data_IF_873661169097
#
_entry.id   IF_873661169097
#
_cell.length_a   1.000
_cell.length_b   1.000
_cell.length_c   1.000
_cell.angle_alpha   90.00
_cell.angle_beta   90.00
_cell.angle_gamma   90.00
#
_symmetry.space_group_name_H-M   'P 1'
#
loop_
_entity.id
_entity.type
_entity.pdbx_description
1 polymer ?
#
# COMPACT_ATOMS: atom_id res chain seq x y z
N UNK A 1 -0.04 -42.68 -0.09
CA UNK A 1 -0.95 -41.95 -0.53
C UNK A 1 -1.42 -41.61 0.36
N UNK A 2 -1.01 -39.79 1.06
CA UNK A 2 -1.82 -39.54 2.17
C UNK A 2 -2.15 -38.01 1.78
N UNK A 3 -2.94 -37.56 1.25
CA UNK A 3 -3.97 -36.83 1.37
C UNK A 3 -3.53 -34.80 2.16
N UNK A 4 -3.10 -34.09 2.21
CA UNK A 4 -2.56 -33.73 3.28
C UNK A 4 -4.01 -32.79 3.79
N UNK A 5 -4.33 -32.59 4.76
CA UNK A 5 -5.97 -31.99 5.55
C UNK A 5 -5.95 -30.39 4.59
N UNK A 6 -7.12 -29.90 4.31
CA UNK A 6 -7.69 -28.95 4.40
C UNK A 6 -7.65 -28.32 5.52
N UNK A 7 -6.47 -26.50 5.29
CA UNK A 7 -6.90 -26.02 6.32
C UNK A 7 -8.00 -25.46 6.00
N UNK A 8 -8.51 -25.90 7.26
CA UNK A 8 -9.77 -24.93 7.51
C UNK A 8 -9.43 -23.74 8.30
N UNK A 9 -9.88 -21.99 7.34
CA UNK A 9 -9.73 -21.53 8.01
C UNK A 9 -10.64 -20.65 8.74
N UNK A 10 -10.32 -20.76 10.26
CA UNK A 10 -11.12 -20.19 11.38
C UNK A 10 -11.17 -18.84 10.80
N UNK A 11 -13.05 -18.15 10.77
CA UNK A 11 -13.14 -16.82 10.15
C UNK A 11 -12.63 -16.37 11.85
N UNK A 12 -11.57 -16.06 12.16
CA UNK A 12 -11.32 -14.61 12.90
C UNK A 12 -12.26 -13.23 12.65
N UNK A 13 -12.94 -13.01 13.89
CA UNK A 13 -13.42 -11.60 13.71
C UNK A 13 -12.90 -10.67 12.88
N UNK A 14 -13.28 -10.24 11.39
CA UNK A 14 -12.42 -9.45 11.02
C UNK A 14 -12.93 -7.90 11.63
N UNK A 15 -11.23 -7.45 12.50
CA UNK A 15 -11.59 -6.18 12.66
C UNK A 15 -11.35 -5.03 11.50
N UNK A 16 -12.11 -4.00 12.04
CA UNK A 16 -12.07 -2.99 10.88
C UNK A 16 -10.64 -2.81 10.60
N UNK A 17 -10.63 -3.04 9.23
CA UNK A 17 -8.99 -3.20 8.07
C UNK A 17 -7.43 -3.36 9.01
N UNK A 18 -7.60 -4.82 8.87
CA UNK A 18 -7.04 -5.90 9.62
C UNK A 18 -5.32 -5.93 8.98
N UNK A 19 -5.49 -5.57 7.58
CA UNK A 19 -4.50 -5.88 6.61
C UNK A 19 -4.47 -4.83 5.57
N UNK A 20 -3.06 -4.01 5.33
CA UNK A 20 -3.01 -3.27 4.38
C UNK A 20 -3.59 -3.75 3.00
N UNK A 21 -4.47 -2.31 2.78
CA UNK A 21 -5.40 -2.78 1.19
C UNK A 21 -4.22 -3.05 -0.46
N UNK A 22 -5.13 -3.68 -0.75
CA UNK A 22 -4.78 -3.88 -2.33
C UNK A 22 -5.75 -3.41 -3.48
N UNK A 23 -4.89 -2.35 -4.69
CA UNK A 23 -5.50 -2.34 -4.96
C UNK A 23 -5.45 -1.49 -6.68
N UNK A 24 -6.10 -0.38 -6.73
CA UNK A 24 -5.40 -0.01 -8.13
C UNK A 24 -5.34 1.74 -7.76
N UNK A 25 -4.74 2.95 -8.25
CA UNK A 25 -5.05 4.08 -8.19
C UNK A 25 -4.36 4.92 -9.33
N UNK A 26 -5.19 5.91 -9.98
CA UNK A 26 -5.33 6.40 -11.25
C UNK A 26 -3.86 7.25 -10.86
N UNK A 27 -3.11 7.69 -9.90
CA UNK A 27 -2.32 9.05 -9.88
C UNK A 27 -1.42 8.63 -10.92
N UNK A 28 -0.35 8.03 -11.21
CA UNK A 28 1.07 7.76 -12.27
C UNK A 28 0.26 7.76 -13.55
N UNK A 29 -1.34 7.43 -13.85
CA UNK A 29 -1.75 7.43 -15.41
C UNK A 29 -2.14 8.67 -15.41
N UNK A 30 -2.83 9.44 -14.62
CA UNK A 30 -3.69 10.60 -15.21
C UNK A 30 -3.24 11.85 -14.51
N UNK A 31 -2.78 12.32 -13.31
CA UNK A 31 -2.81 13.27 -12.09
C UNK A 31 -2.20 14.06 -13.04
N UNK A 32 -0.91 14.19 -13.73
CA UNK A 32 -0.01 14.86 -14.42
C UNK A 32 -0.23 15.20 -15.56
N UNK A 33 -1.19 14.68 -16.16
CA UNK A 33 -1.25 14.56 -17.76
C UNK A 33 -2.31 15.38 -18.30
N UNK A 34 -2.37 15.87 -19.20
CA UNK A 34 -3.50 16.96 -19.85
C UNK A 34 -4.99 16.65 -19.97
N UNK A 35 -4.88 15.02 -19.94
CA UNK A 35 -6.33 14.29 -19.47
C UNK A 35 -6.42 13.22 -18.42
N UNK A 36 -7.14 14.00 -17.17
CA UNK A 36 -7.74 13.16 -16.22
C UNK A 36 -8.70 12.58 -16.41
N UNK A 37 -8.39 10.91 -15.49
CA UNK A 37 -8.80 10.02 -15.58
C UNK A 37 -10.46 10.03 -15.15
N UNK A 38 -11.45 9.22 -16.04
CA UNK A 38 -12.87 9.36 -16.29
C UNK A 38 -13.64 7.74 -15.99
N UNK A 39 -14.86 8.11 -15.66
CA UNK A 39 -16.01 7.47 -15.63
C UNK A 39 -15.65 5.83 -16.45
N UNK A 40 -15.91 6.32 -17.21
CA UNK A 40 -15.53 4.84 -18.77
C UNK A 40 -13.90 4.74 -18.73
N UNK A 41 -12.77 4.96 -18.69
CA UNK A 41 -11.80 4.74 -18.03
C UNK A 41 -11.61 4.03 -16.76
N UNK A 42 -12.27 4.61 -15.69
CA UNK A 42 -11.64 3.73 -14.38
C UNK A 42 -12.45 2.18 -14.40
N UNK A 43 -13.94 2.30 -15.22
CA UNK A 43 -14.44 1.30 -15.40
C UNK A 43 -14.19 0.25 -16.56
N UNK A 44 -13.18 0.61 -17.17
CA UNK A 44 -11.92 -0.71 -17.83
C UNK A 44 -11.25 -0.75 -17.63
N UNK A 45 -10.85 -0.16 -16.51
CA UNK A 45 -9.31 -0.63 -15.60
C UNK A 45 -10.02 -1.59 -14.96
N UNK A 46 -11.12 -1.44 -13.94
CA UNK A 46 -11.95 -2.53 -13.41
C UNK A 46 -12.37 -3.86 -13.71
N UNK A 47 -12.71 -3.35 -15.11
CA UNK A 47 -13.07 -5.13 -15.80
C UNK A 47 -11.66 -5.24 -16.39
N UNK A 48 -10.48 -4.72 -16.60
CA UNK A 48 -8.82 -5.43 -16.73
C UNK A 48 -8.70 -6.08 -15.12
N UNK A 49 -8.67 -5.41 -14.11
CA UNK A 49 -8.32 -6.00 -12.72
C UNK A 49 -9.35 -7.44 -12.74
N UNK A 50 -11.03 -7.26 -12.57
CA UNK A 50 -11.50 -8.53 -12.82
C UNK A 50 -10.89 -9.73 -13.69
N UNK A 51 -10.60 -9.29 -15.22
CA UNK A 51 -10.86 -10.55 -15.95
C UNK A 51 -8.96 -11.02 -15.92
N UNK A 52 -8.20 -10.11 -15.40
CA UNK A 52 -6.57 -10.61 -15.20
C UNK A 52 -6.38 -10.77 -14.01
N UNK A 53 -7.37 -11.60 -13.01
CA UNK A 53 -7.02 -11.98 -11.98
C UNK A 53 -6.58 -11.42 -10.72
N UNK A 54 -6.09 -10.14 -10.45
CA UNK A 54 -6.08 -9.16 -9.36
C UNK A 54 -7.60 -8.74 -8.57
N UNK A 55 -8.44 -8.43 -8.96
CA UNK A 55 -9.35 -9.09 -8.28
C UNK A 55 -9.52 -10.45 -7.14
N UNK A 56 -9.33 -11.23 -7.64
CA UNK A 56 -9.31 -12.61 -7.64
C UNK A 56 -8.14 -12.94 -6.60
N UNK A 57 -7.18 -12.16 -6.44
CA UNK A 57 -5.61 -11.96 -5.47
C UNK A 57 -6.09 -10.94 -4.38
N UNK A 58 -7.14 -10.15 -4.25
CA UNK A 58 -7.38 -9.16 -3.50
C UNK A 58 -7.43 -7.76 -3.82
N UNK A 59 -6.99 -7.61 -4.64
CA UNK A 59 -6.79 -5.68 -5.78
C UNK A 59 -8.24 -5.42 -5.63
N UNK A 60 -8.99 -5.30 -4.86
CA UNK A 60 -10.55 -4.64 -4.63
C UNK A 60 -10.96 -3.20 -4.75
N UNK A 61 -9.58 -2.57 -4.21
CA UNK A 61 -9.59 -0.84 -4.02
C UNK A 61 -9.61 -0.22 -5.54
N UNK A 62 -10.68 0.38 -6.15
CA UNK A 62 -9.83 1.16 -7.27
C UNK A 62 -10.81 2.75 -7.23
N UNK A 63 -9.09 3.38 -6.67
CA UNK A 63 -9.09 4.42 -6.07
C UNK A 63 -8.92 5.36 -7.40
N UNK A 64 -9.86 6.30 -7.19
CA UNK A 64 -10.06 7.80 -7.97
C UNK A 64 -8.85 8.82 -7.21
N UNK A 65 -7.84 9.04 -8.16
CA UNK A 65 -6.95 10.62 -7.68
C UNK A 65 -7.26 11.56 -8.26
N UNK A 66 -6.36 12.95 -8.06
CA UNK A 66 -6.77 14.03 -8.34
C UNK A 66 -7.37 14.24 -10.23
N UNK A 67 -8.32 15.00 -10.27
CA UNK A 67 -9.18 15.59 -11.32
C UNK A 67 -10.56 14.95 -11.46
N UNK A 68 -11.13 14.16 -10.60
CA UNK A 68 -12.67 13.65 -10.20
C UNK A 68 -13.45 14.68 -10.19
N UNK A 69 -13.09 15.57 -9.09
CA UNK A 69 -14.10 16.89 -9.18
C UNK A 69 -13.73 18.03 -9.79
N UNK A 70 -15.02 19.13 -9.49
CA UNK A 70 -14.56 20.31 -10.05
C UNK A 70 -13.46 21.16 -8.81
N UNK A 71 -13.20 22.29 -9.18
CA UNK A 71 -12.45 23.51 -8.46
C UNK A 71 -13.35 23.83 -7.76
N UNK A 72 -14.69 24.47 -8.61
CA UNK A 72 -16.29 25.24 -8.05
C UNK A 72 -16.63 24.38 -6.88
N UNK A 73 -17.19 24.31 -5.82
CA UNK A 73 -18.33 24.29 -5.30
C UNK A 73 -19.41 24.32 -5.78
N UNK A 74 -20.48 23.40 -5.40
CA UNK A 74 -21.87 24.13 -5.39
C UNK A 74 -22.16 25.47 -4.66
N UNK A 75 -23.68 26.01 -5.23
CA UNK A 75 -24.22 27.00 -4.64
C UNK A 75 -24.54 26.38 -2.78
N UNK A 76 -24.46 24.80 -2.36
CA UNK A 76 -24.41 24.76 -1.36
C UNK A 76 -23.27 24.38 0.06
N UNK A 77 -22.66 24.72 -1.12
CA UNK A 77 -20.81 24.50 -0.90
C UNK A 77 -20.13 23.40 -1.06
N UNK A 78 -20.75 22.12 -2.02
CA UNK A 78 -20.75 20.58 -1.46
C UNK A 78 -19.56 20.44 -2.63
N UNK A 79 -18.63 19.68 -2.80
CA UNK A 79 -17.69 19.26 -3.72
C UNK A 79 -18.71 18.48 -4.85
N UNK A 80 -18.08 18.94 -6.12
CA UNK A 80 -19.13 18.46 -7.21
C UNK A 80 -18.06 17.34 -8.29
N UNK A 81 -18.59 16.12 -8.54
CA UNK A 81 -17.79 15.53 -9.37
C UNK A 81 -17.88 16.24 -10.92
N UNK A 82 -16.61 16.58 -11.76
CA UNK A 82 -16.61 17.06 -12.88
C UNK A 82 -17.60 16.39 -14.25
N UNK A 83 -19.00 16.83 -14.46
CA UNK A 83 -19.92 16.29 -15.17
C UNK A 83 -19.27 15.97 -16.56
N UNK A 84 -18.39 16.43 -17.33
CA UNK A 84 -18.05 16.15 -18.25
C UNK A 84 -17.01 14.34 -18.40
N UNK A 85 -16.77 14.41 -16.99
CA UNK A 85 -15.42 13.03 -16.45
C UNK A 85 -16.72 12.17 -15.99
N UNK A 86 -17.68 12.34 -15.19
CA UNK A 86 -18.24 11.71 -14.57
C UNK A 86 -19.65 12.32 -14.46
N UNK A 87 -20.01 11.62 -15.33
CA UNK A 87 -21.60 12.33 -15.72
C UNK A 87 -22.89 11.08 -14.95
N UNK A 88 -23.74 12.16 -14.19
CA UNK A 88 -24.34 11.61 -13.41
C UNK A 88 -23.58 11.47 -11.81
N UNK A 89 -22.06 12.21 -12.01
CA UNK A 89 -21.70 11.81 -10.59
C UNK A 89 -20.76 10.72 -10.29
N UNK A 90 -20.50 10.89 -8.87
CA UNK A 90 -19.50 9.65 -8.27
C UNK A 90 -20.57 8.08 -8.29
N UNK A 91 -21.86 8.38 -7.83
CA UNK A 91 -22.25 7.38 -7.19
C UNK A 91 -22.68 6.18 -8.31
N UNK A 92 -22.79 6.50 -9.67
CA UNK A 92 -23.06 5.51 -10.69
C UNK A 92 -22.00 4.95 -10.44
N UNK A 93 -20.41 5.49 -10.87
CA UNK A 93 -18.97 4.74 -10.71
C UNK A 93 -19.07 3.74 -9.58
N UNK A 94 -19.51 4.11 -7.89
CA UNK A 94 -19.29 2.95 -7.11
C UNK A 94 -20.05 2.26 -7.40
N UNK A 95 -21.45 1.98 -7.68
CA UNK A 95 -22.41 0.85 -8.21
C UNK A 95 -22.03 0.21 -8.93
N UNK A 96 -21.69 0.99 -10.01
CA UNK A 96 -21.11 -0.47 -10.69
C UNK A 96 -19.56 -0.87 -10.36
N UNK A 97 -18.68 -0.34 -9.98
CA UNK A 97 -17.56 -1.21 -8.98
C UNK A 97 -18.13 -2.25 -8.18
N UNK A 98 -19.55 -1.69 -7.37
CA UNK A 98 -19.85 -2.67 -6.05
C UNK A 98 -20.21 -3.85 -6.51
N UNK A 99 -21.20 -3.46 -8.01
CA UNK A 99 -21.61 -4.36 -8.79
C UNK A 99 -20.57 -5.79 -9.32
N UNK A 100 -19.19 -5.25 -9.27
CA UNK A 100 -18.08 -6.29 -9.62
C UNK A 100 -17.44 -6.62 -8.40
N UNK A 101 -17.92 -6.50 -7.41
CA UNK A 101 -17.62 -6.74 -6.17
C UNK A 101 -15.35 -6.09 -5.99
N UNK A 102 -15.81 -5.00 -6.16
CA UNK A 102 -14.85 -3.90 -5.80
C UNK A 102 -15.53 -2.94 -5.51
N UNK A 103 -14.11 -2.35 -5.35
CA UNK A 103 -14.50 -0.72 -3.74
C UNK A 103 -14.15 0.43 -4.70
N UNK A 104 -14.68 1.61 -4.62
CA UNK A 104 -14.41 2.77 -5.25
C UNK A 104 -13.82 3.73 -3.65
N UNK A 105 -12.77 4.04 -4.23
CA UNK A 105 -11.78 4.75 -4.05
C UNK A 105 -11.73 6.45 -4.45
N UNK A 106 -11.46 7.49 -3.83
CA UNK A 106 -12.14 9.00 -3.80
C UNK A 106 -10.43 9.28 -3.18
N UNK A 107 -10.08 10.85 -3.94
CA UNK A 107 -9.15 11.49 -3.45
C UNK A 107 -9.58 12.98 -3.21
N UNK A 108 -8.65 13.61 -1.63
CA UNK A 108 -9.03 15.02 -1.61
C UNK A 108 -7.77 15.30 -0.96
N UNK A 109 -7.86 16.60 -0.38
CA UNK A 109 -6.71 17.24 0.40
C UNK A 109 -6.81 18.16 1.55
N UNK A 110 -6.54 18.45 2.55
CA UNK A 110 -6.33 18.97 4.26
C UNK A 110 -6.59 20.58 4.11
N UNK A 111 -6.38 20.92 2.52
CA UNK A 111 -6.47 22.40 1.89
C UNK A 111 -7.61 23.02 1.17
N UNK A 112 -7.83 24.27 0.76
CA UNK A 112 -8.98 24.33 0.44
C UNK A 112 -9.14 23.83 -1.46
N UNK A 113 -7.66 23.85 -1.66
CA UNK A 113 -7.79 23.13 -3.05
C UNK A 113 -6.74 21.96 -3.09
N UNK A 114 -6.90 20.77 -4.25
CA UNK A 114 -6.36 19.21 -4.26
C UNK A 114 -4.71 20.22 -4.47
N UNK A 115 -3.43 19.30 -4.18
CA UNK A 115 -2.79 19.62 -4.58
C UNK A 115 -1.94 19.68 -5.94
N UNK A 116 -2.63 19.53 -6.80
CA UNK A 116 -2.70 20.17 -8.55
C UNK A 116 -3.28 21.42 -8.79
N UNK A 117 -4.06 22.03 -7.56
CA UNK A 117 -5.17 23.04 -7.78
C UNK A 117 -6.24 22.84 -8.94
N UNK A 118 -6.42 21.73 -9.27
CA UNK A 118 -7.74 20.71 -9.58
C UNK A 118 -9.19 20.79 -9.40
N UNK A 119 -8.98 20.78 -7.95
CA UNK A 119 -10.40 19.91 -7.72
C UNK A 119 -10.14 20.66 -5.87
N UNK A 120 -11.73 21.08 -6.00
CA UNK A 120 -12.01 21.62 -4.48
C UNK A 120 -11.25 20.46 -3.52
N UNK A 121 -10.74 20.97 -2.14
CA UNK A 121 -10.24 20.28 -1.17
C UNK A 121 -10.96 20.28 0.17
N UNK A 122 -11.03 19.27 0.47
CA UNK A 122 -11.80 19.09 1.87
C UNK A 122 -11.52 20.23 3.34
N UNK A 123 -10.69 21.12 3.22
CA UNK A 123 -10.52 21.77 4.08
C UNK A 123 -11.74 22.40 4.98
N UNK A 124 -12.30 22.46 6.55
CA UNK A 124 -13.20 23.18 6.93
C UNK A 124 -14.00 22.41 6.76
N UNK A 125 -14.54 21.43 5.94
CA UNK A 125 -15.87 20.58 5.26
C UNK A 125 -15.45 19.23 5.28
N UNK A 126 -14.72 18.71 6.15
CA UNK A 126 -14.29 17.42 6.43
C UNK A 126 -15.98 16.71 6.77
N UNK A 127 -16.39 17.33 7.67
CA UNK A 127 -17.83 16.74 8.00
C UNK A 127 -18.83 16.43 7.00
N UNK A 128 -18.94 17.39 5.88
CA UNK A 128 -19.78 17.59 5.08
C UNK A 128 -18.99 16.74 3.76
N UNK A 129 -18.45 16.53 3.49
CA UNK A 129 -17.39 16.15 2.25
C UNK A 129 -17.28 14.56 2.74
N UNK A 130 -16.99 14.05 4.06
CA UNK A 130 -16.88 12.59 4.31
C UNK A 130 -18.26 12.23 4.42
N UNK A 131 -19.63 12.90 4.93
CA UNK A 131 -20.77 12.35 4.63
C UNK A 131 -21.35 12.36 3.38
N UNK A 132 -20.80 13.16 2.31
CA UNK A 132 -21.13 13.08 1.03
C UNK A 132 -20.67 11.28 0.55
N UNK A 133 -19.02 11.44 0.98
CA UNK A 133 -18.31 10.43 0.45
C UNK A 133 -19.13 9.34 0.89
N UNK A 134 -19.29 9.05 1.63
CA UNK A 134 -20.67 7.80 2.47
C UNK A 134 -21.52 7.56 1.44
N UNK A 135 -22.57 8.62 1.41
CA UNK A 135 -23.53 8.74 0.75
C UNK A 135 -23.44 8.11 -0.70
N UNK A 136 -22.19 8.68 -1.52
CA UNK A 136 -21.88 7.73 -2.96
C UNK A 136 -21.59 6.91 -3.19
N UNK A 137 -20.79 6.16 -2.05
CA UNK A 137 -21.04 4.33 -1.76
C UNK A 137 -19.30 4.46 -1.91
N UNK A 138 -18.59 5.61 -1.30
CA UNK A 138 -17.08 5.36 -1.24
C UNK A 138 -16.51 4.66 -0.50
N UNK A 139 -15.72 3.86 -0.55
CA UNK A 139 -15.24 2.43 0.29
C UNK A 139 -13.54 2.94 0.76
N UNK A 140 -12.97 4.10 -0.01
CA UNK A 140 -11.89 4.72 0.49
C UNK A 140 -11.70 5.88 0.09
N UNK A 141 -10.84 6.58 1.02
CA UNK A 141 -10.52 7.96 1.21
C UNK A 141 -8.62 8.10 0.97
N UNK A 142 -8.41 9.29 -0.05
CA UNK A 142 -6.80 9.65 0.10
C UNK A 142 -6.95 11.01 0.41
N UNK A 143 -6.54 11.04 1.34
CA UNK A 143 -6.79 12.86 1.78
C UNK A 143 -5.40 13.04 1.78
N UNK A 144 -4.71 14.09 1.25
CA UNK A 144 -3.37 14.66 0.77
C UNK A 144 -3.12 15.17 1.59
N UNK A 145 -1.80 15.96 1.87
CA UNK A 145 -1.09 17.14 2.61
C UNK A 145 -0.40 18.19 2.23
N UNK A 146 -1.15 18.48 1.10
CA UNK A 146 -0.24 19.48 0.45
C UNK A 146 -1.20 20.69 0.99
N UNK A 147 -0.13 21.60 0.94
CA UNK A 147 -0.60 23.35 1.96
C UNK A 147 -1.24 23.47 2.83
N UNK A 148 -1.51 24.46 3.69
CA UNK A 148 -2.44 24.68 4.73
C UNK A 148 -3.66 25.50 4.56
N UNK A 149 -4.78 25.09 5.96
CA UNK A 149 -6.19 25.72 5.38
C UNK A 149 -5.95 27.34 6.09
N UNK A 150 -5.33 27.09 7.41
CA UNK A 150 -4.85 28.19 8.20
C UNK A 150 -3.47 28.56 8.28
N UNK A 151 -3.24 29.33 8.87
CA UNK A 151 -1.84 30.18 9.18
C UNK A 151 -1.64 29.89 10.27
N UNK A 152 -2.04 29.24 11.25
CA UNK A 152 -1.65 28.36 12.32
C UNK A 152 -0.11 26.86 12.00
N UNK A 153 0.07 26.30 13.15
CA UNK A 153 1.31 25.64 12.95
C UNK A 153 0.34 24.34 11.98
N UNK A 154 1.03 24.05 11.20
CA UNK A 154 0.17 23.61 9.80
C UNK A 154 0.40 21.57 10.74
N UNK A 155 1.33 21.60 11.52
CA UNK A 155 1.19 20.37 12.39
C UNK A 155 -0.03 19.81 13.08
N UNK A 156 -0.69 20.81 13.96
CA UNK A 156 -2.03 20.11 14.90
C UNK A 156 -2.84 20.38 13.70
N UNK A 157 -3.16 21.54 13.25
CA UNK A 157 -4.21 21.46 12.21
C UNK A 157 -4.38 20.15 11.32
N UNK A 158 -3.50 19.30 10.76
CA UNK A 158 -3.62 18.28 10.01
C UNK A 158 -4.51 17.29 10.86
N UNK A 159 -3.29 16.84 12.15
CA UNK A 159 -4.47 15.91 12.83
C UNK A 159 -5.45 16.29 13.02
N UNK A 160 -6.00 17.36 13.22
CA UNK A 160 -7.15 17.78 13.74
C UNK A 160 -7.95 17.53 12.44
N UNK A 161 -7.79 18.18 11.17
CA UNK A 161 -8.38 17.78 10.18
C UNK A 161 -8.69 16.36 9.42
N UNK A 162 -7.73 15.08 9.70
CA UNK A 162 -7.96 14.17 9.85
C UNK A 162 -8.44 13.64 11.09
N UNK A 163 -8.65 13.84 12.07
CA UNK A 163 -9.92 13.90 13.02
C UNK A 163 -10.84 13.88 12.78
N UNK A 164 -11.12 15.08 12.22
CA UNK A 164 -12.62 15.14 11.87
C UNK A 164 -13.13 14.35 10.30
N UNK A 165 -12.39 14.44 9.29
CA UNK A 165 -12.91 13.37 8.22
C UNK A 165 -12.76 12.07 8.63
N UNK A 166 -12.30 11.22 9.85
CA UNK A 166 -12.51 10.06 10.10
C UNK A 166 -13.50 10.11 10.76
N UNK A 167 -14.28 10.56 11.73
CA UNK A 167 -15.19 10.88 12.40
C UNK A 167 -16.29 11.08 11.73
N UNK A 168 -16.43 11.83 10.64
CA UNK A 168 -17.23 12.09 9.56
C UNK A 168 -17.26 10.94 8.53
N UNK A 169 -16.33 10.13 8.20
CA UNK A 169 -16.55 8.92 7.64
C UNK A 169 -17.42 7.42 8.56
N UNK A 170 -16.91 7.20 9.98
CA UNK A 170 -17.08 6.44 10.64
C UNK A 170 -18.51 7.04 11.17
N UNK A 171 -18.85 8.25 11.41
CA UNK A 171 -20.14 8.17 11.83
C UNK A 171 -21.10 8.28 10.82
N UNK A 172 -20.98 8.89 9.39
CA UNK A 172 -22.01 8.96 8.13
C UNK A 172 -22.03 7.04 7.90
N UNK A 173 -20.96 6.15 7.77
CA UNK A 173 -20.93 5.00 7.42
C UNK A 173 -22.40 4.22 9.16
N UNK A 174 -21.74 4.45 9.93
CA UNK A 174 -22.37 4.17 10.54
C UNK A 174 -24.34 4.34 10.70
N UNK A 175 -24.33 5.80 10.87
CA UNK A 175 -25.65 6.08 10.16
C UNK A 175 -26.42 5.33 9.17
N UNK A 176 -25.95 4.98 7.85
CA UNK A 176 -25.76 4.40 6.62
C UNK A 176 -25.98 2.95 7.01
N UNK A 177 -25.58 2.66 8.29
CA UNK A 177 -25.77 0.66 8.29
C UNK A 177 -24.51 -0.24 7.71
N UNK A 178 -23.40 0.72 7.14
CA UNK A 178 -22.47 -0.18 6.48
C UNK A 178 -22.08 -0.67 7.92
N UNK A 179 -21.81 -2.03 7.30
CA UNK A 179 -20.82 -3.45 7.71
C UNK A 179 -19.56 -2.62 7.97
N UNK A 180 -19.29 -2.47 6.58
CA UNK A 180 -17.63 -2.21 6.08
C UNK A 180 -17.34 -0.46 6.88
N UNK A 181 -16.27 -0.51 7.31
CA UNK A 181 -16.08 1.61 7.50
C UNK A 181 -15.22 1.96 6.31
N UNK A 182 -14.99 2.96 5.78
CA UNK A 182 -13.87 3.80 5.19
C UNK A 182 -12.72 3.65 5.33
N UNK A 183 -11.92 2.87 4.42
CA UNK A 183 -10.76 3.08 4.55
C UNK A 183 -9.88 4.33 4.33
N UNK A 184 -9.25 4.93 5.47
CA UNK A 184 -8.87 6.20 5.76
C UNK A 184 -7.22 6.42 5.56
N UNK A 185 -7.01 6.96 4.15
CA UNK A 185 -5.55 7.13 3.89
C UNK A 185 -5.08 8.53 4.02
N UNK A 186 -4.27 8.68 4.76
CA UNK A 186 -3.77 9.92 4.99
C UNK A 186 -1.88 9.97 4.33
N UNK A 187 -1.76 11.74 3.95
CA UNK A 187 -0.64 11.60 3.40
C UNK A 187 0.12 12.69 3.87
N UNK A 188 -0.14 13.97 5.15
CA UNK A 188 0.58 14.67 6.09
C UNK A 188 0.35 13.52 7.30
N UNK A 189 1.55 14.06 8.07
CA UNK A 189 1.90 13.50 9.54
C UNK A 189 2.45 14.60 10.11
N UNK A 190 2.00 15.23 10.98
CA UNK A 190 2.92 16.10 11.51
C UNK A 190 3.26 15.43 13.02
N UNK A 191 2.62 14.41 13.54
CA UNK A 191 2.76 13.22 14.42
C UNK A 191 2.33 12.11 14.53
N UNK A 192 3.20 11.20 13.10
CA UNK A 192 2.90 9.94 13.25
C UNK A 192 2.73 8.97 13.98
N UNK A 193 3.65 9.25 14.86
CA UNK A 193 3.16 8.06 16.20
C UNK A 193 1.81 8.40 17.04
N UNK A 194 1.14 9.40 17.12
CA UNK A 194 -0.10 9.70 17.69
C UNK A 194 -1.12 9.05 16.72
N UNK A 195 -0.52 9.69 15.45
CA UNK A 195 -1.74 8.57 14.29
C UNK A 195 -1.82 7.04 14.33
N UNK A 196 -0.43 6.74 14.66
CA UNK A 196 -0.58 5.04 14.78
C UNK A 196 -1.05 4.47 16.22
N UNK A 197 -1.09 4.91 17.24
CA UNK A 197 -1.54 4.53 18.45
C UNK A 197 -3.07 4.99 18.14
N UNK A 198 -3.67 5.75 17.26
CA UNK A 198 -5.39 5.73 17.58
C UNK A 198 -5.61 5.78 15.87
N UNK A 199 -5.53 4.73 14.98
CA UNK A 199 -5.70 4.48 13.90
C UNK A 199 -7.44 4.65 13.37
N UNK A 200 -8.37 4.61 14.61
CA UNK A 200 -9.49 4.68 14.61
C UNK A 200 -10.02 6.08 15.18
N UNK A 201 -9.11 7.17 15.46
CA UNK A 201 -9.25 8.53 14.65
C UNK A 201 -8.26 9.07 13.44
N UNK A 202 -7.32 8.62 13.14
CA UNK A 202 -6.25 9.76 12.29
C UNK A 202 -6.33 8.71 10.70
N UNK A 203 -6.54 7.43 10.60
CA UNK A 203 -6.88 6.53 9.64
C UNK A 203 -5.74 5.55 9.77
N UNK A 204 -5.84 4.30 8.49
CA UNK A 204 -5.43 3.08 8.67
C UNK A 204 -4.27 3.18 8.04
N UNK A 205 -3.58 4.49 7.03
CA UNK A 205 -2.17 4.07 6.72
C UNK A 205 -1.67 5.78 6.31
N UNK A 206 -0.66 5.93 6.57
CA UNK A 206 0.37 7.26 6.04
C UNK A 206 1.26 6.96 5.37
N UNK A 207 1.06 8.15 4.39
CA UNK A 207 2.60 8.09 3.16
C UNK A 207 3.85 8.72 3.82
N UNK A 208 4.66 7.96 4.02
CA UNK A 208 5.84 7.20 4.59
C UNK A 208 6.68 8.56 4.00
N UNK A 209 7.05 8.85 3.15
CA UNK A 209 8.13 9.53 2.38
C UNK A 209 7.36 10.22 1.48
N UNK A 210 8.14 10.23 0.04
CA UNK A 210 7.27 11.52 -0.84
C UNK A 210 7.10 10.57 -2.33
N UNK A 211 6.48 11.00 -3.45
CA UNK A 211 6.09 10.30 -4.25
C UNK A 211 6.64 10.00 -5.04
N UNK A 212 6.89 8.63 -5.27
CA UNK A 212 7.43 7.59 -5.83
C UNK A 212 7.79 7.31 -7.31
N UNK A 213 8.96 8.18 -7.87
CA UNK A 213 9.11 7.64 -9.43
C UNK A 213 9.62 6.49 -9.95
N UNK A 214 9.49 6.12 -11.13
CA UNK A 214 9.91 4.88 -11.73
C UNK A 214 11.15 4.40 -11.88
N UNK A 215 12.53 4.79 -10.96
CA UNK A 215 13.55 4.74 -10.51
C UNK A 215 14.06 4.03 -9.42
N UNK A 216 15.23 2.99 -9.77
CA UNK A 216 15.49 2.27 -8.67
C UNK A 216 15.66 3.00 -7.31
N UNK A 217 16.61 4.23 -6.92
CA UNK A 217 16.96 5.08 -6.27
C UNK A 217 15.65 5.75 -5.53
N UNK A 218 14.91 6.32 -6.28
CA UNK A 218 13.69 6.72 -5.82
C UNK A 218 12.65 5.29 -5.02
N UNK A 219 12.59 4.15 -5.38
CA UNK A 219 11.98 2.82 -5.02
C UNK A 219 12.93 3.12 -3.46
N UNK A 220 14.06 2.59 -3.39
CA UNK A 220 14.86 2.59 -2.35
C UNK A 220 15.00 3.61 -1.28
N UNK A 221 14.77 4.86 -1.58
CA UNK A 221 14.61 6.04 -0.80
C UNK A 221 13.43 6.02 -0.08
N UNK A 222 12.25 5.39 -0.64
CA UNK A 222 11.02 5.05 0.19
C UNK A 222 11.22 3.88 1.10
N UNK A 223 11.95 3.11 1.01
CA UNK A 223 12.26 1.97 2.13
C UNK A 223 13.24 2.25 3.12
N UNK A 224 13.97 3.09 2.44
CA UNK A 224 15.19 3.75 3.86
C UNK A 224 14.41 4.03 5.23
N UNK A 225 13.36 5.58 4.17
CA UNK A 225 12.14 5.97 4.69
C UNK A 225 11.29 5.42 5.91
N UNK A 226 10.53 4.22 5.22
CA UNK A 226 9.88 3.56 5.60
C UNK A 226 10.77 2.64 6.64
N UNK A 227 11.92 2.45 7.05
CA UNK A 227 12.16 1.13 7.56
C UNK A 227 12.44 2.58 8.88
N UNK A 228 12.73 3.63 9.11
CA UNK A 228 12.83 3.97 10.27
C UNK A 228 10.97 4.43 11.02
N UNK A 229 10.33 3.86 10.09
CA UNK A 229 8.77 4.08 10.74
C UNK A 229 8.10 2.21 10.85
N UNK A 230 8.87 1.46 10.77
CA UNK A 230 8.62 -0.01 10.33
C UNK A 230 8.15 -0.34 12.33
N UNK A 231 8.30 0.55 13.15
CA UNK A 231 7.68 -0.24 14.64
C UNK A 231 6.38 0.55 14.63
N UNK A 232 5.83 1.28 13.88
CA UNK A 232 4.60 2.22 13.83
C UNK A 232 3.23 1.25 12.94
N UNK A 233 3.77 0.18 12.04
CA UNK A 233 2.75 -0.56 11.21
C UNK A 233 2.24 -1.52 12.24
N UNK A 234 1.60 -1.99 12.13
CA UNK A 234 0.58 -2.68 13.19
C UNK A 234 -0.78 -3.00 12.90
N UNK A 235 -1.29 -4.46 13.21
CA UNK A 235 -2.60 -4.52 13.44
C UNK A 235 -3.39 -4.57 15.03
N UNK A 236 -4.11 -3.54 15.35
CA UNK A 236 -4.49 -3.31 16.31
C UNK A 236 -6.32 -4.06 16.71
N UNK A 237 -6.23 -5.31 16.58
CA UNK A 237 -7.33 -5.96 16.31
C UNK A 237 -9.17 -5.58 17.20
N UNK A 238 -8.92 -4.16 18.48
CA UNK A 238 -9.53 -3.25 18.86
C UNK A 238 -9.68 -2.20 18.24
N UNK A 239 -8.53 -1.65 17.82
CA UNK A 239 -8.97 0.34 16.79
C UNK A 239 -8.47 -0.17 15.72
N UNK A 240 -8.16 -1.09 14.91
CA UNK A 240 -7.93 -1.29 13.52
C UNK A 240 -6.61 -0.88 13.23
N UNK A 241 -6.02 -1.73 11.94
CA UNK A 241 -4.88 -1.62 11.47
C UNK A 241 -4.00 -0.24 10.97
N UNK A 242 -3.01 0.39 11.30
CA UNK A 242 -2.18 1.19 10.62
C UNK A 242 -1.05 0.96 10.14
N UNK A 243 -0.93 1.25 8.79
CA UNK A 243 0.01 0.43 7.87
C UNK A 243 1.15 1.50 7.40
N UNK A 244 1.82 0.96 6.86
CA UNK A 244 2.78 2.16 5.98
C UNK A 244 2.11 2.46 4.69
N UNK A 245 2.55 3.67 3.84
CA UNK A 245 1.94 3.68 2.74
C UNK A 245 3.41 3.89 1.86
N UNK A 246 4.15 3.38 1.18
CA UNK A 246 5.46 3.12 0.55
C UNK A 246 5.26 4.17 -1.44
N UNK A 247 4.02 4.11 -0.97
CA UNK A 247 3.83 4.93 -2.57
C UNK A 247 3.07 4.03 -3.42
N UNK A 248 2.88 4.70 -4.59
CA UNK A 248 1.84 3.19 -5.60
C UNK A 248 3.49 2.33 -6.24
N UNK A 249 3.10 1.47 -6.80
CA UNK A 249 3.73 0.20 -7.45
C UNK A 249 4.15 1.16 -8.49
N UNK A 250 5.08 1.27 -9.25
CA UNK A 250 6.15 1.51 -10.41
C UNK A 250 6.29 0.86 -11.33
N UNK A 251 5.40 -0.68 -10.98
CA UNK A 251 5.36 -1.40 -12.20
C UNK A 251 5.10 -1.01 -13.59
N UNK A 252 5.20 -1.46 -14.85
CA UNK A 252 4.99 -1.19 -15.93
C UNK A 252 5.43 0.13 -16.35
N UNK A 253 6.53 0.77 -15.56
CA UNK A 253 6.74 1.86 -16.37
C UNK A 253 8.31 2.42 -15.94
N UNK A 254 9.21 3.18 -16.40
CA UNK A 254 10.37 3.37 -16.55
C UNK A 254 11.34 2.35 -15.97
N UNK A 255 12.33 2.39 -15.12
CA UNK A 255 13.18 1.12 -14.56
C UNK A 255 12.56 -0.35 -13.86
N UNK A 256 10.92 0.02 -14.69
CA UNK A 256 10.35 -1.31 -13.78
C UNK A 256 9.78 -1.62 -14.90
N UNK A 257 9.62 -1.50 -16.15
CA UNK A 257 8.71 -2.09 -17.38
C UNK A 257 8.81 -3.75 -17.28
N UNK A 258 8.19 -3.93 -18.03
CA UNK A 258 7.67 -5.60 -18.43
C UNK A 258 8.90 -6.42 -18.83
N UNK A 259 9.94 -6.42 -18.45
CA UNK A 259 11.31 -7.35 -18.99
C UNK A 259 11.97 -6.72 -17.62
N UNK A 260 11.71 -6.14 -16.87
CA UNK A 260 13.00 -5.63 -15.32
C UNK A 260 11.81 -6.23 -14.52
N UNK A 261 12.30 -7.73 -14.44
CA UNK A 261 11.66 -8.78 -13.52
C UNK A 261 11.89 -8.84 -12.30
N UNK A 262 13.35 -8.39 -11.86
CA UNK A 262 14.36 -8.69 -10.77
C UNK A 262 14.00 -7.28 -10.20
N UNK A 263 13.85 -6.15 -10.62
CA UNK A 263 13.69 -5.02 -9.98
C UNK A 263 11.87 -4.74 -9.85
N UNK A 264 10.92 -5.28 -10.41
CA UNK A 264 9.79 -5.83 -10.14
C UNK A 264 9.93 -6.67 -8.94
N UNK A 265 10.28 -7.40 -8.79
CA UNK A 265 10.40 -8.12 -7.50
C UNK A 265 11.02 -7.68 -6.13
N UNK A 266 12.18 -6.68 -6.27
CA UNK A 266 12.63 -6.23 -5.25
C UNK A 266 11.38 -5.21 -4.73
N UNK A 267 10.63 -4.51 -5.45
CA UNK A 267 9.64 -3.75 -5.58
C UNK A 267 8.40 -4.06 -4.94
N UNK A 268 8.17 -4.97 -5.58
CA UNK A 268 6.59 -5.68 -4.75
C UNK A 268 7.05 -6.65 -3.11
N UNK A 269 8.46 -7.00 -2.95
CA UNK A 269 8.47 -7.63 -2.14
C UNK A 269 8.85 -6.88 -0.26
N UNK A 270 9.35 -5.53 -1.05
CA UNK A 270 9.64 -4.45 -0.23
C UNK A 270 8.43 -3.92 0.16
N UNK A 271 7.42 -3.62 -0.56
CA UNK A 271 6.05 -3.25 -0.08
C UNK A 271 5.27 -4.71 0.58
N UNK A 272 5.10 -5.58 0.73
CA UNK A 272 5.05 -6.51 1.13
C UNK A 272 5.49 -6.28 2.41
N UNK A 273 6.60 -7.08 2.43
CA UNK A 273 7.41 -6.87 3.85
C UNK A 273 7.40 -5.75 4.66
N UNK A 274 6.91 -4.56 4.06
CA UNK A 274 7.10 -3.06 4.99
C UNK A 274 5.43 -2.76 5.21
N UNK A 275 4.75 -4.08 4.69
CA UNK A 275 3.07 -3.74 4.94
C UNK A 275 2.87 -2.57 4.43
N UNK A 276 3.26 -1.92 3.26
CA UNK A 276 2.72 -1.03 2.27
C UNK A 276 1.17 -1.25 1.84
N UNK A 277 0.27 0.06 1.65
CA UNK A 277 -0.78 -0.08 0.22
C UNK A 277 0.32 -0.89 -0.83
N UNK A 278 -0.66 -2.04 -1.42
CA UNK A 278 0.02 -2.25 -2.58
C UNK A 278 -0.96 -1.87 -4.00
N UNK A 279 -1.08 -0.70 -4.01
CA UNK A 279 -1.54 -0.18 -5.33
C UNK A 279 -1.16 0.16 -6.54
N UNK A 280 -1.65 -0.71 -7.42
CA UNK A 280 -1.47 -0.37 -8.69
C UNK A 280 -1.55 0.47 -9.63
N UNK A 281 -0.46 1.61 -10.45
CA UNK A 281 -0.82 2.94 -11.27
C UNK A 281 -0.33 2.73 -12.21
N UNK A 282 -0.99 1.84 -13.33
CA UNK A 282 -0.17 1.74 -14.91
C UNK A 282 -1.63 1.66 -15.13
N UNK A 283 -1.52 1.17 -16.45
CA UNK A 283 -2.00 1.22 -17.60
C UNK A 283 -2.51 -0.58 -17.42
N UNK A 284 -3.52 -1.28 -16.33
CA UNK A 284 -3.24 -2.32 -16.23
C UNK A 284 -3.44 -3.45 -17.31
N UNK A 285 -3.96 -2.86 -18.72
CA UNK A 285 -3.97 -3.41 -19.69
C UNK A 285 -2.90 -3.99 -20.76
N UNK A 286 -1.63 -3.03 -20.44
CA UNK A 286 -0.38 -3.12 -20.50
C UNK A 286 0.79 -3.86 -19.74
N UNK A 287 0.23 -4.64 -19.06
CA UNK A 287 1.34 -5.39 -18.08
C UNK A 287 1.24 -6.50 -18.96
N UNK A 288 2.61 -7.36 -18.57
CA UNK A 288 2.39 -8.47 -18.89
C UNK A 288 2.00 -9.57 -18.50
N UNK A 289 2.22 -10.66 -18.96
CA UNK A 289 1.29 -12.03 -18.09
C UNK A 289 2.40 -12.13 -16.94
N UNK A 290 3.79 -11.71 -17.06
CA UNK A 290 4.64 -12.24 -16.24
C UNK A 290 4.72 -11.46 -14.83
N UNK A 291 4.39 -10.21 -15.36
CA UNK A 291 4.28 -9.00 -14.02
C UNK A 291 3.06 -9.25 -13.35
N UNK A 292 1.97 -9.36 -14.03
CA UNK A 292 0.58 -9.64 -13.41
C UNK A 292 1.10 -11.13 -12.46
N UNK A 293 1.62 -12.29 -13.07
CA UNK A 293 1.93 -13.25 -12.14
C UNK A 293 2.92 -13.08 -10.78
N UNK A 294 3.49 -11.94 -11.11
CA UNK A 294 5.04 -11.47 -9.81
C UNK A 294 3.66 -11.04 -8.89
N UNK A 295 2.88 -9.81 -9.46
CA UNK A 295 1.95 -9.06 -8.28
C UNK A 295 0.77 -9.83 -7.43
N UNK A 296 0.14 -11.16 -8.30
CA UNK A 296 -0.57 -11.81 -8.19
C UNK A 296 -0.13 -13.38 -7.53
N UNK A 297 1.41 -13.16 -7.08
CA UNK A 297 1.59 -14.85 -6.46
C UNK A 297 0.81 -14.92 -4.81
N UNK A 298 0.41 -15.95 -4.66
CA UNK A 298 -0.01 -16.06 -3.14
C UNK A 298 0.81 -15.99 -2.37
N UNK A 299 2.08 -16.44 -2.20
CA UNK A 299 3.16 -16.42 -1.28
C UNK A 299 3.48 -15.15 -1.07
N UNK A 300 3.57 -14.56 -1.72
CA UNK A 300 3.96 -12.53 -1.32
C UNK A 300 2.84 -12.16 -0.99
N UNK A 301 1.26 -12.33 -1.30
CA UNK A 301 0.30 -11.97 -0.87
C UNK A 301 0.32 -12.43 0.66
N UNK A 302 0.30 -13.45 0.79
CA UNK A 302 0.41 -14.07 1.98
C UNK A 302 1.55 -13.54 3.06
N UNK A 303 2.78 -13.47 2.79
CA UNK A 303 3.27 -11.94 3.39
C UNK A 303 2.97 -10.94 3.56
N UNK A 304 2.76 -10.20 2.88
CA UNK A 304 1.97 -8.63 2.77
C UNK A 304 0.66 -8.96 3.77
N UNK A 305 0.10 -9.54 3.38
CA UNK A 305 -1.69 -9.97 4.58
C UNK A 305 -1.21 -10.99 5.71
N UNK A 306 -0.30 -11.30 5.85
CA UNK A 306 -0.46 -11.67 7.11
C UNK A 306 -1.11 -11.00 8.51
N UNK A 307 -1.99 -11.74 9.25
CA UNK A 307 -2.84 -10.66 10.41
C UNK A 307 -1.87 -10.03 11.18
N UNK A 308 -0.66 -10.39 11.60
CA UNK A 308 0.24 -9.33 12.61
C UNK A 308 0.36 -7.96 11.97
N UNK A 309 0.07 -7.42 10.71
CA UNK A 309 0.44 -6.49 9.98
C UNK A 309 1.30 -5.96 10.67
N UNK A 310 2.88 -6.57 10.79
CA UNK A 310 3.94 -6.12 11.30
C UNK A 310 4.90 -6.05 10.17
N UNK A 311 5.33 -4.62 10.19
CA UNK A 311 6.90 -3.98 9.13
C UNK A 311 7.72 -5.32 9.54
N UNK A 312 8.46 -5.04 8.24
CA UNK A 312 10.43 -5.10 8.56
C UNK A 312 10.89 -4.60 8.83
N UNK A 313 11.31 -4.94 10.00
CA UNK A 313 12.58 -3.99 10.22
C UNK A 313 13.87 -4.62 9.36
N UNK A 314 14.98 -3.67 8.66
CA UNK A 314 16.14 -4.19 8.86
C UNK A 314 17.16 -4.39 9.92
N UNK A 315 17.67 -5.19 8.91
CA UNK A 315 18.01 -6.32 10.80
C UNK A 315 19.71 -6.67 10.06
N UNK A 316 20.11 -6.35 8.54
CA UNK A 316 21.73 -5.85 8.29
C UNK A 316 21.79 -5.24 6.92
N UNK A 317 22.95 -4.43 6.89
CA UNK A 317 23.59 -3.87 5.44
C UNK A 317 24.64 -3.51 5.34
N UNK A 318 24.86 -4.11 4.37
CA UNK A 318 26.21 -3.58 3.94
C UNK A 318 26.72 -2.78 2.29
N UNK A 319 27.14 -1.56 2.83
CA UNK A 319 27.61 -1.08 4.12
C UNK A 319 26.73 -0.64 5.04
N UNK A 320 27.01 -0.59 6.35
CA UNK A 320 25.66 0.59 6.98
C UNK A 320 24.89 1.03 6.79
N UNK A 321 24.17 1.13 6.86
CA UNK A 321 22.61 2.06 6.55
C UNK A 321 23.47 3.25 6.54
N UNK A 322 23.25 3.68 5.26
CA UNK A 322 23.29 6.01 5.29
C UNK A 322 22.23 6.39 4.62
N UNK A 323 22.49 7.68 5.66
CA UNK A 323 20.84 8.89 5.08
C UNK A 323 20.87 8.91 4.35
N UNK A 324 21.43 8.39 2.76
CA UNK A 324 21.02 9.27 1.58
C UNK A 324 21.36 7.51 0.30
N UNK A 325 20.15 7.17 -0.46
CA UNK A 325 20.11 6.01 -1.34
C UNK A 325 21.26 6.29 -2.31
N UNK A 326 22.56 5.72 -2.08
CA UNK A 326 23.86 5.94 -2.99
C UNK A 326 23.45 4.50 -3.22
N UNK A 327 23.43 4.19 -4.83
CA UNK A 327 23.46 3.09 -5.71
C UNK A 327 24.92 2.69 -6.05
N UNK A 328 25.07 1.89 -4.98
CA UNK A 328 26.47 1.52 -5.18
C UNK A 328 26.73 0.69 -6.60
N UNK A 329 27.53 0.23 -6.97
CA UNK A 329 28.10 -1.09 -8.15
C UNK A 329 27.69 -2.01 -7.72
N UNK A 330 28.63 -2.40 -6.36
CA UNK A 330 28.71 -3.67 -5.52
C UNK A 330 28.78 -3.10 -3.85
N UNK A 331 28.78 -4.64 -3.65
CA UNK A 331 28.41 -4.77 -1.95
C UNK A 331 27.40 -3.58 -1.26
N UNK A 332 26.42 -3.47 -2.24
CA UNK A 332 24.89 -2.78 -1.06
C UNK A 332 24.10 -3.42 -1.05
N UNK A 333 23.68 -4.30 -0.19
CA UNK A 333 23.08 -5.21 0.34
C UNK A 333 22.48 -5.23 1.97
N UNK A 334 21.24 -5.66 1.61
CA UNK A 334 20.29 -5.94 3.00
C UNK A 334 19.68 -6.96 3.10
N UNK A 335 19.80 -7.24 4.27
CA UNK A 335 18.77 -8.61 4.82
C UNK A 335 17.27 -8.02 6.29
N UNK A 336 16.59 -8.01 5.76
CA UNK A 336 15.48 -7.65 6.46
C UNK A 336 14.46 -9.08 6.90
N UNK A 337 13.79 -8.44 8.13
CA UNK A 337 12.81 -9.35 8.58
C UNK A 337 11.80 -8.93 9.53
N UNK A 338 10.24 -9.64 9.16
CA UNK A 338 9.13 -9.34 9.22
C UNK A 338 8.80 -10.78 10.37
N UNK A 339 8.43 -10.13 11.41
CA UNK A 339 7.56 -11.38 12.58
C UNK A 339 6.12 -11.54 11.11
N UNK A 340 5.76 -12.82 11.08
CA UNK A 340 4.63 -13.46 10.85
C UNK A 340 3.88 -14.48 11.90
N UNK A 341 2.54 -14.36 11.63
CA UNK A 341 1.81 -15.04 12.64
C UNK A 341 2.44 -16.66 12.98
N UNK A 342 1.64 -17.24 13.92
CA UNK A 342 2.47 -18.24 14.18
C UNK A 342 3.58 -18.63 14.35
N UNK A 343 4.94 -17.99 14.74
CA UNK A 343 5.81 -17.64 15.10
C UNK A 343 6.81 -17.75 13.88
N UNK A 344 6.72 -17.69 12.73
CA UNK A 344 6.86 -17.27 11.84
C UNK A 344 7.48 -16.08 11.19
N UNK A 345 8.52 -16.16 10.56
CA UNK A 345 9.35 -14.99 9.76
C UNK A 345 9.30 -14.68 8.29
N UNK A 346 9.03 -13.39 7.92
CA UNK A 346 9.61 -13.74 6.45
C UNK A 346 10.81 -12.70 6.33
N UNK A 347 11.75 -12.99 5.31
CA UNK A 347 13.03 -12.78 5.74
C UNK A 347 13.22 -12.31 3.90
N UNK A 348 13.83 -11.12 3.70
CA UNK A 348 14.02 -10.42 2.41
C UNK A 348 15.76 -10.44 2.10
N UNK A 349 16.48 -10.73 1.84
CA UNK A 349 17.98 -10.74 0.91
C UNK A 349 17.67 -9.78 -0.53
N UNK A 350 17.75 -8.14 0.28
CA UNK A 350 17.48 -7.39 -0.95
C UNK A 350 19.27 -7.03 -1.29
N UNK A 351 19.28 -7.48 -2.35
CA UNK A 351 20.39 -6.49 -3.39
C UNK A 351 20.13 -5.86 -4.36
N UNK A 352 21.22 -4.58 -3.30
CA UNK A 352 20.77 -3.01 -4.37
C UNK A 352 21.52 -2.80 -5.13
N UNK A 353 22.61 -3.51 -5.38
CA UNK A 353 23.56 -3.33 -6.46
C UNK A 353 23.43 -3.95 -7.89
N UNK A 354 24.00 -3.34 -8.69
CA UNK A 354 23.67 -3.89 -10.69
C UNK A 354 24.18 -5.39 -10.40
N UNK A 355 25.20 -5.89 -10.19
CA UNK A 355 25.77 -7.32 -10.41
C UNK A 355 25.15 -8.21 -9.08
N UNK A 356 25.25 -9.49 -9.63
CA UNK A 356 24.80 -10.42 -8.54
C UNK A 356 25.57 -10.68 -7.61
N UNK A 357 25.21 -11.01 -6.60
CA UNK A 357 25.98 -11.16 -4.98
C UNK A 357 25.38 -12.22 -4.23
N UNK A 358 26.37 -13.16 -3.77
CA UNK A 358 25.91 -13.78 -2.80
C UNK A 358 25.72 -12.90 -1.45
N UNK A 359 24.35 -13.02 -0.75
CA UNK A 359 24.15 -12.59 0.60
C UNK A 359 23.93 -13.45 1.39
N UNK A 360 23.97 -13.57 2.52
CA UNK A 360 23.82 -14.44 3.78
C UNK A 360 22.97 -13.61 5.01
N UNK A 361 21.73 -14.30 5.21
CA UNK A 361 20.74 -13.82 6.54
C UNK A 361 21.53 -15.40 7.20
N UNK A 362 22.01 -14.33 8.66
CA UNK A 362 21.86 -15.05 10.01
C UNK A 362 21.33 -15.04 10.93
N UNK A 363 20.65 -16.11 11.23
CA UNK A 363 19.66 -15.81 12.39
C UNK A 363 19.91 -15.08 13.43
N UNK A 364 21.14 -14.89 14.21
CA UNK A 364 21.97 -14.12 14.94
C UNK A 364 21.73 -12.62 14.59
N UNK A 365 21.23 -12.15 13.43
CA UNK A 365 21.22 -10.51 12.71
C UNK A 365 19.90 -10.41 12.81
N UNK A 366 19.34 -11.73 12.36
CA UNK A 366 17.80 -11.63 12.85
C UNK A 366 17.28 -11.21 14.10
N UNK A 367 18.20 -11.88 15.08
CA UNK A 367 17.27 -11.84 16.35
C UNK A 367 17.06 -13.25 16.83
N UNK A 368 17.48 -13.97 15.96
CA UNK A 368 16.56 -15.60 15.83
C UNK A 368 17.40 -16.42 16.42
N UNK A 369 17.30 -17.65 16.68
CA UNK A 369 18.04 -18.79 17.33
C UNK A 369 17.09 -20.19 16.74
N UNK A 370 17.95 -21.44 16.80
CA UNK A 370 17.76 -22.62 16.70
C UNK A 370 17.38 -23.07 14.98
N UNK A 371 16.34 -23.96 14.20
CA UNK A 371 16.44 -24.32 13.32
C UNK A 371 15.27 -23.87 12.67
N UNK A 372 15.01 -23.86 11.20
CA UNK A 372 13.67 -22.83 10.82
C UNK A 372 13.95 -24.05 9.17
N UNK A 373 12.64 -24.39 9.00
CA UNK A 373 12.11 -24.64 7.62
C UNK A 373 12.50 -23.80 6.79
N UNK A 374 13.06 -23.30 5.57
CA UNK A 374 13.08 -22.19 4.71
C UNK A 374 12.53 -22.48 3.15
N UNK A 375 10.88 -21.13 3.22
CA UNK A 375 10.89 -21.50 1.87
C UNK A 375 11.03 -20.23 1.20
N UNK A 376 11.41 -20.64 0.10
CA UNK A 376 12.02 -19.84 -1.15
C UNK A 376 10.69 -19.12 -2.05
N UNK A 377 10.45 -17.78 -2.01
CA UNK A 377 8.83 -17.72 -2.37
C UNK A 377 9.48 -17.48 -3.97
N UNK A 378 9.83 -16.69 -4.15
CA UNK A 378 10.03 -16.60 -6.02
C UNK A 378 10.84 -17.69 -6.24
N UNK A 379 11.55 -19.09 -6.01
CA UNK A 379 12.04 -20.09 -6.84
C UNK A 379 10.92 -21.39 -6.58
N UNK A 380 9.74 -21.00 -5.53
CA UNK A 380 8.68 -21.38 -5.15
C UNK A 380 8.97 -23.07 -4.86
N UNK A 381 10.24 -23.12 -3.67
CA UNK A 381 10.60 -24.13 -3.41
C UNK A 381 10.76 -24.40 -2.25
N UNK A 382 10.73 -25.59 -1.37
CA UNK A 382 11.27 -25.50 0.30
C UNK A 382 12.79 -25.89 0.01
N UNK A 383 13.58 -24.77 0.85
CA UNK A 383 14.88 -25.44 0.63
C UNK A 383 15.48 -26.03 1.44
N UNK A 384 14.83 -26.27 2.44
CA UNK A 384 15.03 -27.79 3.64
C UNK A 384 15.11 -26.98 4.88
N UNK A 385 15.57 -27.26 5.82
CA UNK A 385 15.85 -27.47 7.27
C UNK A 385 17.18 -26.67 7.50
N UNK A 386 16.99 -25.25 7.99
CA UNK A 386 18.62 -24.73 8.53
C UNK A 386 19.28 -23.92 9.64
N UNK A 387 20.13 -24.53 9.90
CA UNK A 387 20.62 -23.86 11.12
C UNK A 387 21.50 -23.00 11.76
N UNK A 388 21.48 -21.81 11.66
CA UNK A 388 22.33 -20.62 11.72
C UNK A 388 22.09 -20.04 10.85
N UNK A 389 22.05 -20.20 9.57
CA UNK A 389 21.97 -19.11 8.43
C UNK A 389 21.64 -19.70 7.09
N UNK A 390 20.77 -18.48 6.21
CA UNK A 390 20.79 -19.31 5.09
C UNK A 390 21.00 -18.05 4.13
N UNK A 391 21.98 -18.57 2.63
CA UNK A 391 22.71 -17.95 1.68
C UNK A 391 22.16 -18.53 0.40
N UNK A 392 22.26 -17.20 -0.24
CA UNK A 392 22.04 -17.06 -1.40
C UNK A 392 22.49 -16.31 -2.43
N UNK A 393 22.52 -16.58 -3.71
CA UNK A 393 22.90 -15.99 -4.59
C UNK A 393 22.05 -15.38 -5.38
N UNK A 394 21.93 -13.74 -5.60
CA UNK A 394 20.60 -12.72 -5.48
C UNK A 394 21.17 -11.54 -6.68
N UNK A 395 20.07 -11.86 -8.19
CA UNK A 395 20.75 -11.18 -8.77
C UNK A 395 20.70 -9.52 -8.38
N UNK A 396 21.40 -8.75 -9.34
CA UNK A 396 21.60 -7.37 -9.10
C UNK A 396 20.29 -7.08 -9.13
N UNK A 397 19.57 -5.82 -8.10
CA UNK A 397 19.05 -5.23 -8.14
C UNK A 397 17.72 -5.64 -7.75
N UNK A 398 17.74 -7.24 -7.43
CA UNK A 398 16.61 -8.90 -7.23
C UNK A 398 16.80 -8.85 -5.64
N UNK A 399 16.04 -10.14 -5.07
CA UNK A 399 15.83 -10.22 -3.75
C UNK A 399 15.47 -11.30 -3.77
N UNK A 400 15.48 -11.97 -2.65
CA UNK A 400 14.89 -13.70 -2.39
C UNK A 400 14.24 -13.53 -0.78
N UNK A 401 12.76 -13.63 -1.18
CA UNK A 401 12.27 -13.60 -0.22
C UNK A 401 11.60 -14.70 0.63
N UNK A 402 12.29 -15.03 1.77
CA UNK A 402 11.92 -16.52 2.67
C UNK A 402 11.38 -16.30 3.56
N UNK A 403 9.95 -17.13 3.60
CA UNK A 403 9.42 -17.69 4.96
C UNK A 403 9.60 -18.55 6.07
N UNK A 404 10.63 -18.59 7.05
CA UNK A 404 10.69 -19.22 7.75
C UNK A 404 9.85 -19.65 8.77
N UNK A 405 10.30 -21.09 9.17
CA UNK A 405 9.09 -21.86 10.06
C UNK A 405 9.74 -22.36 11.48
N UNK A 406 9.38 -21.89 12.09
CA UNK A 406 10.10 -22.76 13.29
C UNK A 406 9.99 -24.65 13.15
N UNK A 407 11.43 -25.01 13.64
CA UNK A 407 11.28 -26.49 13.96
C UNK A 407 11.77 -26.79 15.50
N UNK A 408 10.93 -27.44 15.61
CA UNK A 408 10.69 -27.91 17.01
C UNK A 408 11.72 -29.11 17.71
#
# INVERSE_FOLDING_TARGET
MHVPRLLCLVAVARGEFDTPMLGFNTCNVGCGNATFPNAAWLLRAADVLVARGFAAAGYTSVNLDEGWADLARDGDGNQVANEDRFPGGVRPVADALHARDLELGIYTSLSPETCGGKSAGSCGREARDGAAYVAWGVDYVKDDGCGSCHDYDAADWALESYRRMQAALRGAAAAAGRETPVFFSTESAPNVTRMSERPDLYGNTWRSGHDAIPTWGSVLSQYDIASGLARLAHNDSGRGGFFLDCDMLQVGQGEFGNNRVEEIRSHVTMHAMLKSTLLVSTEVDRLSDGVVALLTNRELLAVHQDPLGAAARRAASEPPARPRAAVLSSGNLETWVAPLAGGRYAVALLNRSPAAEELTATWRALGLRGTYAVRDVWAGRDAGDFAGSYAATVPGKGVALLVLAPRH
#
